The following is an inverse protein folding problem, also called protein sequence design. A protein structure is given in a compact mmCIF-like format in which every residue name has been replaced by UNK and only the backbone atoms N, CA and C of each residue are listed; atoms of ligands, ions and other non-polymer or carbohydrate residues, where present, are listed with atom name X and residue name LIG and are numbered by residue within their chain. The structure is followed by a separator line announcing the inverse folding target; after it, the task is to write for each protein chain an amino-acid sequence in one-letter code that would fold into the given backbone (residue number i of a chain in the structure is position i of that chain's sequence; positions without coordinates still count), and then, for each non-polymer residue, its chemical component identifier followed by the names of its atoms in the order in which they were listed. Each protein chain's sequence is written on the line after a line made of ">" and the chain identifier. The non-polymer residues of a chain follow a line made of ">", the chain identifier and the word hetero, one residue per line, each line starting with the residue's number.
data_IF_732730666139
#
_entry.id   IF_732730666139
#
_cell.length_a   1.000
_cell.length_b   1.000
_cell.length_c   1.000
_cell.angle_alpha   90.00
_cell.angle_beta   90.00
_cell.angle_gamma   90.00
#
_symmetry.space_group_name_H-M   'P 1'
#
loop_
_entity.id
_entity.type
_entity.pdbx_description
1 polymer ?
#
# COMPACT_ATOMS: atom_id res chain seq x y z
N UNK A 1 22.69 19.47 6.83
CA UNK A 1 22.51 18.66 6.74
C UNK A 1 21.80 17.36 7.42
N UNK A 2 21.07 16.92 7.46
CA UNK A 2 20.26 16.49 8.49
C UNK A 2 21.49 15.13 9.29
N UNK A 3 21.46 15.36 10.74
CA UNK A 3 22.49 14.33 11.52
C UNK A 3 22.27 12.91 11.34
N UNK A 4 23.30 11.68 11.64
CA UNK A 4 22.94 10.67 11.86
C UNK A 4 21.63 10.15 13.12
N UNK A 5 21.24 11.03 14.04
CA UNK A 5 20.23 10.88 14.86
C UNK A 5 18.90 11.26 14.44
N UNK A 6 19.16 12.28 13.59
CA UNK A 6 17.57 13.00 13.09
C UNK A 6 17.39 11.92 11.72
N UNK A 7 18.07 11.38 11.02
CA UNK A 7 17.74 10.14 10.17
C UNK A 7 17.14 9.17 10.74
N UNK A 8 18.12 8.62 12.00
CA UNK A 8 17.32 7.49 12.74
C UNK A 8 15.51 7.86 13.09
N UNK A 9 15.52 9.32 13.71
CA UNK A 9 14.13 9.07 14.22
C UNK A 9 13.49 9.50 12.53
N UNK A 10 13.64 10.01 11.58
CA UNK A 10 12.93 9.99 10.39
C UNK A 10 12.78 8.85 9.86
N UNK A 11 13.51 7.84 9.91
CA UNK A 11 13.23 6.15 9.38
C UNK A 11 12.04 5.84 10.24
N UNK A 12 12.18 6.11 11.80
CA UNK A 12 11.15 5.52 12.65
C UNK A 12 9.95 5.87 12.33
N UNK A 13 9.66 7.19 12.23
CA UNK A 13 8.49 8.34 11.75
C UNK A 13 7.98 7.49 10.61
N UNK A 14 8.98 7.40 9.26
CA UNK A 14 8.36 6.28 8.14
C UNK A 14 7.75 5.10 8.32
N UNK A 15 8.29 4.21 8.94
CA UNK A 15 8.25 3.20 9.75
C UNK A 15 6.44 3.27 10.27
N UNK A 16 6.84 3.70 11.47
CA UNK A 16 5.38 4.12 11.78
C UNK A 16 4.06 4.18 10.69
N UNK A 17 4.48 4.77 9.94
CA UNK A 17 3.74 5.74 9.04
C UNK A 17 2.79 4.36 8.17
N UNK A 18 4.29 3.46 7.61
CA UNK A 18 4.31 2.70 6.88
C UNK A 18 3.33 1.63 7.55
N UNK A 19 3.17 1.28 8.75
CA UNK A 19 2.46 0.24 9.96
C UNK A 19 1.40 0.39 9.45
N UNK A 20 1.20 2.00 10.15
CA UNK A 20 -0.26 2.13 10.25
C UNK A 20 -1.49 1.77 8.71
N UNK A 21 -0.34 2.67 7.56
CA UNK A 21 -1.20 1.97 6.01
C UNK A 21 -1.28 0.67 6.04
N UNK A 22 -0.34 0.08 6.49
CA UNK A 22 -0.39 -1.10 6.06
C UNK A 22 -1.55 -2.17 7.40
N UNK A 23 -1.80 -1.75 8.47
CA UNK A 23 -2.78 -2.27 9.46
C UNK A 23 -4.37 -1.51 8.41
N UNK A 24 -4.50 -0.66 8.22
CA UNK A 24 -5.46 -0.18 7.01
C UNK A 24 -5.72 -1.25 6.02
N UNK A 25 -4.86 -1.55 4.98
CA UNK A 25 -5.02 -2.59 4.18
C UNK A 25 -5.55 -3.89 4.54
N UNK A 26 -4.75 -4.13 5.57
CA UNK A 26 -5.65 -5.36 6.13
C UNK A 26 -6.95 -5.50 6.81
N UNK A 27 -7.38 -4.39 7.33
CA UNK A 27 -8.56 -3.98 7.30
C UNK A 27 -9.43 -3.75 6.04
N UNK A 28 -9.09 -3.32 5.23
CA UNK A 28 -9.59 -3.58 3.74
C UNK A 28 -9.55 -5.01 3.06
N UNK A 29 -8.79 -6.02 3.69
CA UNK A 29 -8.86 -7.51 3.28
C UNK A 29 -9.95 -8.07 3.82
N UNK A 30 -10.04 -7.96 5.35
CA UNK A 30 -10.92 -8.57 6.28
C UNK A 30 -12.10 -8.27 5.56
N UNK A 31 -12.85 -7.46 5.66
CA UNK A 31 -13.88 -6.67 4.68
C UNK A 31 -14.28 -7.23 3.44
N UNK A 32 -13.37 -7.31 2.64
CA UNK A 32 -13.57 -7.48 1.80
C UNK A 32 -14.37 -9.36 1.34
N UNK A 33 -13.90 -10.65 2.89
CA UNK A 33 -14.56 -11.43 2.78
C UNK A 33 -16.11 -11.34 2.90
N UNK A 34 -16.66 -10.16 3.93
CA UNK A 34 -18.13 -10.36 3.84
C UNK A 34 -18.65 -9.86 2.71
N UNK A 35 -17.92 -8.80 1.94
CA UNK A 35 -18.84 -8.10 0.27
C UNK A 35 -18.71 -9.57 -0.56
N UNK A 36 -17.77 -10.53 -0.64
CA UNK A 36 -17.66 -11.81 -1.41
C UNK A 36 -19.49 -12.53 -0.71
N UNK A 37 -19.02 -12.82 0.81
CA UNK A 37 -20.64 -13.59 1.12
C UNK A 37 -21.76 -13.06 0.69
N UNK A 38 -21.29 -11.65 0.67
CA UNK A 38 -23.02 -10.99 0.78
C UNK A 38 -23.30 -10.82 -1.22
N UNK A 39 -22.01 -10.98 -1.66
CA UNK A 39 -22.27 -10.78 -3.16
C UNK A 39 -22.21 -8.75 -3.52
N UNK A 40 -21.79 -8.47 -2.59
CA UNK A 40 -22.19 -6.82 -3.10
C UNK A 40 -20.43 -6.22 -3.70
N UNK A 41 -21.00 -6.65 -4.91
CA UNK A 41 -19.54 -6.06 -5.69
C UNK A 41 -19.39 -4.32 -5.45
N UNK A 42 -20.47 -3.67 -5.71
CA UNK A 42 -20.55 -2.54 -5.20
C UNK A 42 -19.19 -1.86 -4.12
N UNK A 43 -19.68 -2.39 -3.15
CA UNK A 43 -18.74 -2.33 -2.11
C UNK A 43 -17.27 -2.76 -1.78
N UNK A 44 -17.27 -3.91 -2.81
CA UNK A 44 -15.88 -4.63 -3.32
C UNK A 44 -15.27 -4.04 -3.67
N UNK A 45 -15.55 -3.34 -4.69
CA UNK A 45 -14.91 -2.33 -6.24
C UNK A 45 -14.67 -0.96 -4.96
N UNK A 46 -15.30 -0.54 -4.66
CA UNK A 46 -14.94 0.54 -3.58
C UNK A 46 -13.75 0.52 -2.57
N UNK A 47 -13.84 -0.64 -2.06
CA UNK A 47 -13.14 -1.25 -1.05
C UNK A 47 -11.26 -1.50 -2.21
N UNK A 48 -11.44 -2.12 -3.24
CA UNK A 48 -11.11 -2.59 -4.12
C UNK A 48 -10.11 -0.96 -4.58
N UNK A 49 -10.21 0.40 -4.93
CA UNK A 49 -9.70 1.52 -4.96
C UNK A 49 -9.52 2.21 -4.14
N UNK A 50 -10.06 1.88 -2.74
CA UNK A 50 -9.35 2.03 -1.41
C UNK A 50 -7.89 1.51 -1.00
N UNK A 51 -8.39 0.70 -1.40
CA UNK A 51 -6.71 -0.54 -1.05
C UNK A 51 -5.83 0.28 -1.62
N UNK A 52 -6.12 0.24 -3.09
CA UNK A 52 -4.99 0.79 -4.33
C UNK A 52 -4.47 2.30 -3.93
N UNK A 53 -5.46 2.59 -3.12
CA UNK A 53 -4.72 4.48 -2.51
C UNK A 53 -3.55 4.10 -1.71
N UNK A 54 -4.13 2.97 -0.37
CA UNK A 54 -2.87 2.69 -0.04
C UNK A 54 -1.81 1.92 0.00
N UNK A 55 -2.03 1.03 -1.13
CA UNK A 55 -1.00 0.71 -1.85
C UNK A 55 0.15 2.17 -2.26
N UNK A 56 -0.44 2.89 -3.22
CA UNK A 56 0.22 3.94 -3.52
C UNK A 56 1.19 4.86 -2.32
N UNK A 57 0.57 4.70 -1.30
CA UNK A 57 1.02 5.75 -0.42
C UNK A 57 2.42 4.80 0.44
N UNK A 58 2.03 3.31 0.66
CA UNK A 58 2.97 2.39 0.72
C UNK A 58 4.15 2.59 -0.31
N UNK A 59 4.09 2.76 -1.39
CA UNK A 59 5.55 3.00 -2.58
C UNK A 59 6.03 4.29 -2.24
N UNK A 60 5.45 5.19 -2.17
CA UNK A 60 5.57 6.59 -1.60
C UNK A 60 6.62 6.66 -0.21
N UNK A 61 6.25 5.88 0.77
CA UNK A 61 6.65 6.25 1.86
C UNK A 61 8.31 4.84 1.78
N UNK A 62 7.96 3.71 1.03
CA UNK A 62 9.56 3.37 0.77
C UNK A 62 9.87 3.79 0.05
N UNK A 63 10.03 4.74 -0.88
CA UNK A 63 10.96 5.64 -1.69
C UNK A 63 11.64 6.34 -0.84
N UNK A 64 10.86 7.02 0.29
CA UNK A 64 11.81 7.91 0.93
C UNK A 64 12.39 7.12 2.12
N UNK A 65 11.80 6.07 2.50
CA UNK A 65 12.68 5.12 3.47
C UNK A 65 13.81 4.78 2.69
N UNK A 66 13.85 4.00 1.88
CA UNK A 66 15.35 3.51 1.02
C UNK A 66 16.07 4.74 0.50
N UNK A 67 15.51 6.41 -0.05
CA UNK A 67 16.25 7.28 -0.44
C UNK A 67 17.27 7.50 1.42
N UNK A 68 16.41 7.67 2.75
CA UNK A 68 16.88 8.14 3.97
C UNK A 68 18.10 7.46 4.23
N UNK A 69 17.57 5.60 4.23
CA UNK A 69 18.49 4.31 4.51
C UNK A 69 19.86 4.56 4.13
N UNK A 70 19.43 4.70 2.41
CA UNK A 70 20.59 5.13 1.62
C UNK A 70 22.02 5.99 2.29
N UNK A 71 21.39 7.23 3.13
CA UNK A 71 22.70 8.38 2.90
C UNK A 71 23.05 7.66 4.63
N UNK A 72 21.87 7.23 5.00
CA UNK A 72 22.35 6.54 6.77
C UNK A 72 23.79 5.88 6.32
N UNK A 73 23.42 4.48 5.62
CA UNK A 73 24.47 3.66 5.19
C UNK A 73 25.62 4.15 5.03
N UNK A 74 25.37 5.43 4.00
CA UNK A 74 27.20 5.94 3.44
C UNK A 74 27.17 6.64 4.90
N UNK A 75 27.11 7.52 5.66
CA UNK A 75 27.18 8.06 7.19
C UNK A 75 27.55 7.16 7.84
N UNK A 76 27.61 6.03 8.06
CA UNK A 76 28.06 4.98 8.90
C UNK A 76 28.60 3.89 8.26
N UNK A 77 29.26 4.13 7.12
CA UNK A 77 29.78 3.23 6.34
C UNK A 77 29.48 1.87 6.53
N UNK A 78 27.85 1.50 6.03
CA UNK A 78 27.11 0.00 7.05
C UNK A 78 26.49 -0.35 5.69
N UNK A 79 26.10 -1.66 5.37
CA UNK A 79 25.15 -2.16 4.35
C UNK A 79 24.20 -2.54 5.24
N UNK A 80 24.09 -2.58 5.81
CA UNK A 80 22.23 -3.10 6.88
C UNK A 80 22.44 -2.67 8.18
N UNK A 81 21.01 -2.64 8.89
CA UNK A 81 20.87 -1.97 9.91
C UNK A 81 21.19 -2.41 11.28
N UNK A 82 21.55 -3.91 10.62
CA UNK A 82 22.18 -4.91 11.69
C UNK A 82 23.02 -4.46 12.06
N UNK A 83 24.25 -3.82 11.22
CA UNK A 83 25.52 -3.64 11.78
C UNK A 83 25.63 -2.04 12.37
N UNK A 84 24.53 -1.42 12.91
CA UNK A 84 25.01 -0.25 13.63
C UNK A 84 24.39 -0.89 14.92
N UNK A 85 25.83 -0.56 15.70
CA UNK A 85 25.83 -0.37 17.46
C UNK A 85 24.70 0.07 18.12
N UNK A 86 23.88 -1.05 18.44
CA UNK A 86 22.36 -0.57 19.50
C UNK A 86 22.92 0.20 20.73
N UNK A 87 24.36 -0.06 20.94
CA UNK A 87 24.62 0.22 22.50
C UNK A 87 25.11 1.84 22.02
N UNK A 88 25.48 2.46 21.20
CA UNK A 88 25.84 3.45 20.48
C UNK A 88 24.62 4.49 20.42
N UNK A 89 23.50 3.66 19.75
CA UNK A 89 22.14 4.57 19.35
C UNK A 89 21.12 3.55 19.91
N UNK A 90 20.49 3.39 21.53
CA UNK A 90 19.54 2.91 21.57
C UNK A 90 18.77 2.55 20.50
N UNK A 91 17.93 4.09 19.88
CA UNK A 91 16.73 3.97 18.94
C UNK A 91 16.49 3.37 18.21
N UNK A 92 17.79 2.64 17.29
CA UNK A 92 17.68 1.32 16.48
C UNK A 92 17.18 0.13 16.65
N UNK A 93 17.02 0.36 17.94
CA UNK A 93 16.13 -0.73 18.79
C UNK A 93 14.46 -0.82 18.01
N UNK A 94 14.25 0.74 18.40
CA UNK A 94 12.63 0.91 17.91
C UNK A 94 12.34 1.15 15.94
N UNK A 95 13.36 1.14 15.82
CA UNK A 95 13.46 0.99 14.12
C UNK A 95 13.19 -0.29 13.66
N UNK A 96 14.26 -1.55 14.64
CA UNK A 96 14.38 -2.43 14.11
C UNK A 96 12.57 -3.38 14.48
N UNK A 97 12.59 -2.89 15.77
CA UNK A 97 11.08 -3.44 15.95
C UNK A 97 10.13 -3.15 15.33
N UNK A 98 9.75 -1.64 14.77
CA UNK A 98 9.13 -1.54 13.52
C UNK A 98 9.12 -2.34 12.45
N UNK A 99 10.00 -2.41 12.11
CA UNK A 99 10.54 -2.95 10.77
C UNK A 99 9.69 -4.47 11.23
N UNK A 100 10.37 -5.37 11.99
CA UNK A 100 9.70 -6.42 12.06
C UNK A 100 8.20 -6.69 12.36
N UNK A 101 7.63 -5.65 12.92
CA UNK A 101 5.88 -5.84 13.03
C UNK A 101 5.53 -5.27 11.72
N UNK A 102 6.07 -4.58 10.54
CA UNK A 102 5.87 -4.38 9.12
C UNK A 102 5.84 -5.67 8.49
N UNK A 103 6.95 -6.39 9.00
CA UNK A 103 7.28 -7.84 8.02
C UNK A 103 6.54 -9.12 8.52
N UNK A 104 5.37 -9.07 9.87
CA UNK A 104 5.04 -9.66 10.41
C UNK A 104 3.11 -9.35 9.57
N UNK A 105 2.83 -8.30 9.59
CA UNK A 105 1.84 -7.52 8.93
C UNK A 105 1.58 -8.24 7.52
N UNK A 106 3.06 -7.62 6.56
CA UNK A 106 2.97 -8.31 5.53
C UNK A 106 2.70 -9.96 5.43
N UNK A 107 3.24 -10.39 6.22
CA UNK A 107 3.14 -12.28 5.86
C UNK A 107 1.53 -12.60 6.30
N UNK A 108 0.97 -11.62 7.17
CA UNK A 108 -0.86 -11.89 7.75
C UNK A 108 -1.45 -11.06 6.34
N UNK A 109 -1.35 -10.03 5.63
CA UNK A 109 -1.43 -9.26 4.77
C UNK A 109 -2.01 -10.94 3.52
N UNK A 110 -0.80 -11.20 3.33
CA UNK A 110 -0.72 -12.11 1.99
C UNK A 110 -1.38 -13.56 2.34
N UNK A 111 -1.31 -14.05 3.57
CA UNK A 111 -2.48 -15.07 3.91
C UNK A 111 -3.39 -14.88 3.95
N UNK A 112 -4.44 -13.63 4.16
CA UNK A 112 -5.58 -13.05 4.15
C UNK A 112 -6.32 -12.87 3.11
N UNK A 113 -4.89 -12.29 1.68
CA UNK A 113 -5.30 -12.23 0.64
C UNK A 113 -5.48 -13.27 -0.20
N UNK A 114 -5.04 -14.53 0.29
CA UNK A 114 -4.92 -15.82 -0.18
C UNK A 114 -5.71 -16.37 -0.12
N UNK A 115 -6.68 -16.68 1.21
CA UNK A 115 -7.82 -17.25 1.53
C UNK A 115 -8.76 -16.30 0.39
N UNK A 116 -9.36 -14.61 0.59
CA UNK A 116 -10.16 -14.22 -0.16
C UNK A 116 -10.32 -14.72 -1.66
N UNK A 117 -8.87 -14.37 -2.72
CA UNK A 117 -8.65 -15.45 -3.54
C UNK A 117 -8.89 -16.64 -3.61
N UNK A 118 -9.21 -17.75 -2.76
CA UNK A 118 -9.76 -18.87 -2.75
C UNK A 118 -11.28 -18.93 -2.90
N UNK A 119 -11.87 -18.62 -1.88
CA UNK A 119 -12.95 -17.40 -1.65
C UNK A 119 -13.18 -17.27 -2.82
N UNK A 120 -13.23 -16.14 -3.72
CA UNK A 120 -13.32 -15.71 -4.82
C UNK A 120 -13.84 -16.99 -6.07
N UNK A 121 -12.96 -18.34 -5.89
CA UNK A 121 -13.01 -19.05 -6.90
C UNK A 121 -14.01 -19.98 -6.43
N UNK A 122 -13.51 -20.27 -5.33
CA UNK A 122 -15.13 -21.85 -4.59
C UNK A 122 -16.37 -20.52 -5.12
N UNK A 123 -16.38 -19.82 -4.87
CA UNK A 123 -18.18 -18.93 -5.34
C UNK A 123 -18.39 -18.87 -6.39
N UNK A 124 -17.51 -19.60 -7.53
CA UNK A 124 -17.94 -19.39 -9.37
C UNK A 124 -17.87 -18.42 -9.83
N UNK A 125 -18.12 -18.51 -11.31
CA UNK A 125 -17.87 -17.63 -12.78
C UNK A 125 -19.13 -16.57 -12.63
N UNK A 126 -20.43 -16.36 -12.04
CA UNK A 126 -21.24 -15.14 -12.12
C UNK A 126 -20.35 -13.83 -11.68
N UNK A 127 -19.56 -13.85 -9.99
CA UNK A 127 -18.94 -12.45 -9.78
C UNK A 127 -17.59 -12.51 -10.16
N UNK A 128 -16.99 -13.31 -10.61
CA UNK A 128 -15.28 -12.98 -11.17
C UNK A 128 -15.97 -12.64 -12.89
N UNK A 129 -16.95 -12.92 -13.22
CA UNK A 129 -17.64 -12.85 -14.55
C UNK A 129 -18.03 -10.94 -15.00
N UNK A 130 -18.65 -10.90 -13.89
CA UNK A 130 -19.49 -9.82 -13.34
C UNK A 130 -18.02 -8.62 -13.17
N UNK A 131 -17.34 -9.19 -12.49
CA UNK A 131 -16.12 -8.15 -11.78
C UNK A 131 -15.21 -7.77 -13.36
N UNK A 132 -14.79 -8.92 -14.44
CA UNK A 132 -14.34 -8.47 -15.02
C UNK A 132 -14.86 -7.53 -16.12
N UNK A 133 -16.31 -7.62 -16.46
CA UNK A 133 -17.10 -6.74 -17.08
C UNK A 133 -17.32 -5.28 -16.46
N UNK A 134 -17.25 -5.14 -15.15
CA UNK A 134 -17.45 -3.68 -14.44
C UNK A 134 -16.20 -3.29 -14.49
N UNK A 135 -14.92 -4.16 -14.06
CA UNK A 135 -13.67 -3.45 -14.30
C UNK A 135 -13.39 -2.92 -15.46
N UNK A 136 -13.73 -3.39 -16.92
CA UNK A 136 -13.86 -2.90 -18.22
C UNK A 136 -14.70 -2.06 -18.52
N UNK A 137 -15.78 -1.67 -17.77
CA UNK A 137 -17.57 -0.73 -17.75
C UNK A 137 -16.49 0.53 -17.43
N UNK A 138 -16.06 0.63 -16.59
CA UNK A 138 -15.83 1.58 -15.51
C UNK A 138 -14.66 2.38 -16.24
N UNK A 139 -12.96 1.11 -17.14
CA UNK A 139 -12.06 1.98 -17.74
C UNK A 139 -12.88 2.44 -18.51
N UNK A 140 -13.77 1.96 -19.26
CA UNK A 140 -14.69 2.34 -20.73
C UNK A 140 -15.22 3.78 -20.51
N UNK A 141 -16.00 3.48 -19.32
CA UNK A 141 -16.89 5.54 -18.94
C UNK A 141 -15.33 6.16 -18.35
N UNK A 142 -14.48 5.94 -17.72
CA UNK A 142 -13.51 7.11 -17.58
C UNK A 142 -12.85 7.23 -18.79
N UNK A 143 -12.36 6.54 -19.53
CA UNK A 143 -12.25 6.69 -21.10
C UNK A 143 -12.91 7.86 -22.04
N UNK A 144 -14.51 7.35 -21.98
CA UNK A 144 -15.24 8.32 -22.22
C UNK A 144 -15.62 9.54 -22.12
N UNK A 145 -15.45 9.33 -20.37
CA UNK A 145 -15.45 11.19 -19.95
C UNK A 145 -13.87 11.69 -19.90
N UNK A 146 -12.54 11.35 -20.13
CA UNK A 146 -11.52 11.86 -20.90
C UNK A 146 -11.48 12.62 -22.04
N UNK A 147 -12.22 11.56 -23.23
CA UNK A 147 -12.75 11.64 -24.47
C UNK A 147 -13.57 13.10 -24.40
N UNK A 148 -14.41 13.30 -23.32
CA UNK A 148 -15.65 14.15 -23.56
C UNK A 148 -14.96 15.70 -22.75
N UNK A 149 -14.15 15.58 -22.03
CA UNK A 149 -13.72 16.82 -21.25
C UNK A 149 -12.54 17.40 -22.17
N UNK A 150 -11.90 16.74 -23.28
CA UNK A 150 -10.79 16.79 -24.07
C UNK A 150 -11.61 17.53 -25.00
N UNK A 151 -12.87 17.16 -25.61
CA UNK A 151 -14.02 17.76 -26.47
C UNK A 151 -14.32 19.24 -25.92
N UNK A 152 -14.36 19.69 -24.69
CA UNK A 152 -14.78 20.80 -24.37
C UNK A 152 -13.57 22.11 -24.35
N UNK A 153 -12.59 21.63 -24.07
CA UNK A 153 -11.29 22.34 -24.11
C UNK A 153 -11.38 23.37 -25.62
N UNK A 154 -11.60 22.38 -26.50
CA UNK A 154 -11.47 22.51 -28.32
C UNK A 154 -12.48 24.06 -28.58
N UNK A 155 -13.17 23.78 -27.79
CA UNK A 155 -14.69 24.86 -28.71
C UNK A 155 -14.70 26.32 -27.50
N UNK A 156 -13.52 26.57 -26.52
CA UNK A 156 -13.24 28.38 -26.45
C UNK A 156 -12.33 28.98 -26.47
N UNK A 157 -11.92 28.86 -27.70
CA UNK A 157 -11.14 29.76 -28.66
C UNK A 157 -12.07 29.81 -30.29
N UNK A 158 -13.08 30.48 -30.57
CA UNK A 158 -13.83 31.17 -31.45
C UNK A 158 -14.06 32.49 -30.95
#
# INVERSE_FOLDING_TARGET
>A
MLDSFEKIEKLIELSKEKKKVMENILGTIRLQKRFIELENIDAFLKQDELRQKYIKRIEELDYKFCTLFNKLKSDFNIDSIEKIDINKYSRVKNLKEVVCQILKLEQEIKTKEFENIQLLKENNNYLSNKFKFMKQGKKVVEKYNVYKNLSKDKKSTK
#
